data_IF_870693554668
#
_entry.id   IF_870693554668
#
_cell.length_a   1.000
_cell.length_b   1.000
_cell.length_c   1.000
_cell.angle_alpha   90.00
_cell.angle_beta   90.00
_cell.angle_gamma   90.00
#
_symmetry.space_group_name_H-M   'P 1'
#
loop_
_entity.id
_entity.type
_entity.pdbx_description
1 polymer ?
#
# COMPACT_ATOMS: atom_id res chain seq x y z
N UNK A 1 -39.00 -0.57 4.76
CA UNK A 1 -37.76 -2.04 4.84
C UNK A 1 -36.31 -1.13 4.62
N UNK A 2 -35.60 -1.32 5.13
CA UNK A 2 -33.69 -1.23 4.89
C UNK A 2 -33.02 -2.10 3.89
N UNK A 3 -32.35 -1.49 3.43
CA UNK A 3 -31.33 -2.19 2.76
C UNK A 3 -29.94 -2.33 3.03
N UNK A 4 -29.46 -3.17 3.41
CA UNK A 4 -28.49 -4.18 4.20
C UNK A 4 -27.11 -4.27 3.34
N UNK A 5 -26.15 -3.87 3.48
CA UNK A 5 -24.53 -3.97 2.75
C UNK A 5 -23.74 -4.55 3.83
N UNK A 6 -22.86 -5.39 3.78
CA UNK A 6 -21.17 -5.87 4.10
C UNK A 6 -20.48 -4.56 3.82
N UNK A 7 -19.64 -4.40 4.91
CA UNK A 7 -18.37 -3.31 4.84
C UNK A 7 -17.72 -4.38 5.73
N UNK A 8 -16.51 -4.88 4.83
CA UNK A 8 -15.76 -5.85 5.65
C UNK A 8 -14.05 -4.71 5.28
N UNK A 9 -13.94 -3.31 6.09
CA UNK A 9 -13.30 -1.85 5.63
C UNK A 9 -13.13 -1.66 6.43
N UNK A 10 -11.44 -1.03 6.89
CA UNK A 10 -11.51 0.19 7.69
C UNK A 10 -11.98 1.51 7.14
N UNK A 11 -12.46 2.33 8.07
CA UNK A 11 -12.47 3.61 7.48
C UNK A 11 -12.38 4.74 8.09
N UNK A 12 -12.02 5.87 8.05
CA UNK A 12 -12.28 7.05 8.82
C UNK A 12 -12.70 7.84 9.51
N UNK A 13 -12.23 7.95 11.05
CA UNK A 13 -13.66 8.07 12.03
C UNK A 13 -14.42 9.03 11.80
N UNK A 14 -14.83 9.53 10.99
CA UNK A 14 -15.85 10.76 10.71
C UNK A 14 -16.93 10.03 9.66
N UNK A 15 -16.45 8.47 9.28
CA UNK A 15 -17.47 7.95 8.31
C UNK A 15 -18.58 7.10 8.64
N UNK A 16 -18.51 6.42 10.54
CA UNK A 16 -19.45 6.55 11.07
C UNK A 16 -20.55 7.32 11.11
N UNK A 17 -20.09 8.57 11.68
CA UNK A 17 -21.27 9.56 12.16
C UNK A 17 -21.77 9.85 10.81
N UNK A 18 -21.01 10.06 9.87
CA UNK A 18 -21.44 10.79 8.36
C UNK A 18 -22.69 8.79 7.58
N UNK A 19 -22.86 8.42 8.01
CA UNK A 19 -23.60 7.25 7.94
C UNK A 19 -24.77 7.51 8.66
N UNK A 20 -24.62 7.74 10.28
CA UNK A 20 -25.77 7.87 10.81
C UNK A 20 -26.55 9.15 10.78
N UNK A 21 -26.12 9.89 10.68
CA UNK A 21 -26.32 11.47 10.08
C UNK A 21 -27.62 11.28 8.55
N UNK A 22 -27.06 10.65 8.32
CA UNK A 22 -27.49 10.42 7.16
C UNK A 22 -29.22 9.06 6.89
N UNK A 23 -28.72 8.96 8.11
CA UNK A 23 -30.05 8.00 8.68
C UNK A 23 -30.18 6.82 8.40
N UNK A 24 -28.50 6.13 8.19
CA UNK A 24 -28.53 5.04 8.26
C UNK A 24 -27.88 4.27 9.44
N UNK A 25 -27.96 2.94 9.66
CA UNK A 25 -27.29 2.27 10.85
C UNK A 25 -25.84 2.01 10.79
N UNK A 26 -25.29 1.78 11.58
CA UNK A 26 -23.98 1.35 11.29
C UNK A 26 -23.89 -0.12 12.47
N UNK A 27 -23.50 -0.98 12.11
CA UNK A 27 -22.59 -2.14 12.99
C UNK A 27 -20.86 -1.80 12.99
N UNK A 28 -20.21 -1.38 14.01
CA UNK A 28 -19.15 -1.01 13.68
C UNK A 28 -18.61 -2.00 15.14
N UNK A 29 -16.98 -2.06 15.56
CA UNK A 29 -16.17 -2.21 16.63
C UNK A 29 -14.78 -1.87 16.82
N UNK A 30 -14.12 -1.59 17.28
CA UNK A 30 -13.05 -1.37 17.61
C UNK A 30 -11.97 -2.24 17.17
N UNK A 31 -10.82 -2.17 16.75
CA UNK A 31 -9.62 -3.32 16.53
C UNK A 31 -8.73 -3.27 17.11
N UNK A 32 -8.51 -4.05 18.10
CA UNK A 32 -7.01 -4.19 18.34
C UNK A 32 -5.62 -3.28 17.33
N UNK A 33 -4.64 -3.46 18.31
CA UNK A 33 -3.30 -2.94 17.33
C UNK A 33 -2.53 -4.18 16.38
N UNK A 34 -3.25 -5.67 16.54
CA UNK A 34 -2.39 -6.63 15.77
C UNK A 34 -3.71 -6.73 14.47
N UNK A 35 -4.89 -6.10 15.12
CA UNK A 35 -6.22 -6.35 13.88
C UNK A 35 -6.35 -4.93 12.94
N UNK A 36 -5.42 -4.00 13.59
CA UNK A 36 -5.20 -2.60 13.11
C UNK A 36 -4.06 -2.61 11.96
N UNK A 37 -3.34 -3.12 12.49
CA UNK A 37 -2.12 -3.80 11.56
C UNK A 37 -2.32 -4.30 10.22
N UNK A 38 -3.35 -5.24 10.49
CA UNK A 38 -3.81 -6.13 9.25
C UNK A 38 -4.90 -5.50 8.49
N UNK A 39 -5.64 -4.66 9.20
CA UNK A 39 -6.75 -4.04 8.50
C UNK A 39 -6.08 -2.65 7.95
N UNK A 40 -4.88 -1.92 8.53
CA UNK A 40 -4.33 -1.13 7.34
C UNK A 40 -3.28 -1.55 6.29
N UNK A 41 -3.29 -2.70 6.40
CA UNK A 41 -2.70 -3.30 5.23
C UNK A 41 -3.28 -4.02 3.89
N UNK A 42 -4.22 -4.33 4.25
CA UNK A 42 -5.75 -4.60 3.58
C UNK A 42 -6.50 -3.57 2.91
N UNK A 43 -6.44 -2.49 3.61
CA UNK A 43 -7.03 -0.42 2.78
C UNK A 43 -6.17 -0.34 2.31
N UNK A 44 -4.63 -0.70 2.38
CA UNK A 44 -3.22 0.00 1.26
C UNK A 44 -3.55 -0.41 0.18
N UNK A 45 -3.81 -1.76 0.07
CA UNK A 45 -4.33 -2.54 -1.38
C UNK A 45 -5.50 -2.55 -1.66
N UNK A 46 -6.42 -1.86 -1.15
CA UNK A 46 -7.42 -1.44 -1.88
C UNK A 46 -7.13 0.17 -2.05
N UNK A 47 -6.58 1.34 -1.42
CA UNK A 47 -6.45 2.49 -2.07
C UNK A 47 -5.25 2.24 -3.42
N UNK A 48 -4.26 1.49 -3.20
CA UNK A 48 -3.72 1.28 -4.62
C UNK A 48 -4.22 1.09 -5.31
N UNK A 49 -5.58 0.18 -5.60
CA UNK A 49 -6.00 -0.42 -6.65
C UNK A 49 -7.00 1.28 -6.80
N UNK A 50 -7.49 1.94 -6.23
CA UNK A 50 -8.28 2.84 -6.29
C UNK A 50 -6.99 3.79 -6.83
N UNK A 51 -6.00 4.30 -6.77
CA UNK A 51 -5.10 4.75 -7.40
C UNK A 51 -4.41 4.18 -8.95
N UNK A 52 -4.70 3.22 -8.96
CA UNK A 52 -4.10 2.54 -10.25
C UNK A 52 -5.47 2.75 -11.24
N UNK A 53 -6.55 2.40 -10.75
CA UNK A 53 -8.12 3.43 -11.49
C UNK A 53 -8.29 4.53 -11.57
N UNK A 54 -7.83 5.53 -11.10
CA UNK A 54 -7.94 6.80 -10.87
C UNK A 54 -7.66 7.40 -11.84
N UNK A 55 -8.14 8.64 -11.88
CA UNK A 55 -8.20 9.53 -12.96
C UNK A 55 -8.10 11.12 -12.68
N UNK A 56 -7.16 11.60 -13.20
CA UNK A 56 -7.12 13.17 -13.27
C UNK A 56 -6.89 13.56 -11.86
N UNK A 57 -8.27 14.23 -11.22
CA UNK A 57 -8.45 15.17 -10.12
C UNK A 57 -8.32 14.12 -8.67
N UNK A 58 -9.08 12.66 -9.45
CA UNK A 58 -9.01 11.73 -8.32
C UNK A 58 -7.44 11.20 -7.31
N UNK A 59 -6.54 11.34 -8.13
CA UNK A 59 -5.02 10.64 -8.02
C UNK A 59 -4.69 11.77 -6.78
N UNK A 60 -4.77 12.82 -6.60
CA UNK A 60 -4.23 13.50 -4.96
C UNK A 60 -5.26 12.97 -4.13
N UNK A 61 -6.44 12.71 -4.15
CA UNK A 61 -6.91 11.81 -2.93
C UNK A 61 -6.53 10.62 -2.46
N UNK A 62 -6.24 9.77 -3.56
CA UNK A 62 -5.99 8.11 -3.35
C UNK A 62 -4.63 8.31 -2.72
N UNK A 63 -3.48 9.37 -2.99
CA UNK A 63 -2.15 9.66 -2.55
C UNK A 63 -2.23 10.00 -1.25
N UNK A 64 -3.30 10.88 -0.59
CA UNK A 64 -3.27 11.04 0.42
C UNK A 64 -3.76 10.13 1.61
N UNK A 65 -5.06 9.10 0.93
CA UNK A 65 -4.98 7.99 1.71
C UNK A 65 -4.10 7.38 1.68
N UNK A 66 -3.21 7.00 1.02
CA UNK A 66 -2.43 6.05 1.07
C UNK A 66 -0.94 6.37 2.12
N UNK A 67 -0.78 7.76 1.70
CA UNK A 67 0.36 8.20 2.75
C UNK A 67 -0.27 8.36 4.12
N UNK A 68 -1.73 8.09 4.86
CA UNK A 68 -2.28 8.56 5.84
C UNK A 68 -2.43 6.90 6.47
N UNK A 69 -2.19 5.90 5.68
CA UNK A 69 -1.94 4.36 5.38
C UNK A 69 -0.32 4.04 6.55
N UNK A 70 0.58 4.75 5.33
CA UNK A 70 1.41 4.92 5.82
C UNK A 70 1.91 5.08 6.64
N UNK A 71 1.58 6.91 7.07
CA UNK A 71 1.83 7.19 8.74
C UNK A 71 0.96 6.24 9.84
N UNK A 72 -0.10 5.81 9.58
CA UNK A 72 -0.39 4.91 10.75
C UNK A 72 0.02 3.77 11.33
N UNK A 73 0.54 2.67 9.52
CA UNK A 73 1.46 1.97 10.26
C UNK A 73 3.33 2.36 10.46
N UNK A 74 3.43 3.24 10.03
CA UNK A 74 4.93 3.49 11.16
C UNK A 74 4.39 3.90 12.36
N UNK A 75 3.30 4.43 12.71
CA UNK A 75 2.52 4.83 14.09
C UNK A 75 2.48 3.46 15.38
N UNK A 76 2.17 2.31 14.50
CA UNK A 76 1.92 1.08 15.26
C UNK A 76 3.40 0.32 15.15
N UNK A 77 4.46 0.73 14.10
CA UNK A 77 5.49 0.29 14.38
C UNK A 77 6.55 0.66 15.27
N UNK A 78 6.56 2.33 15.97
CA UNK A 78 7.03 3.17 16.72
C UNK A 78 8.34 3.58 15.64
N UNK A 79 8.10 4.09 14.66
CA UNK A 79 8.98 4.94 13.49
C UNK A 79 7.95 5.88 13.38
N UNK A 80 9.09 6.76 13.70
CA UNK A 80 8.99 8.15 13.32
C UNK A 80 8.65 8.40 11.85
N UNK A 81 7.95 9.97 11.50
CA UNK A 81 8.44 10.06 10.17
C UNK A 81 9.76 11.12 9.70
N UNK A 82 10.53 11.18 10.22
CA UNK A 82 11.86 11.93 10.15
C UNK A 82 12.65 10.07 10.02
N UNK A 83 12.39 8.96 10.91
CA UNK A 83 12.93 7.60 10.74
C UNK A 83 13.12 7.55 9.34
N UNK A 84 11.54 7.24 9.01
CA UNK A 84 11.20 6.78 7.35
C UNK A 84 11.69 7.54 6.44
N UNK A 85 11.94 8.90 7.00
CA UNK A 85 12.22 9.64 5.27
C UNK A 85 13.96 9.44 5.52
N UNK A 86 14.25 9.24 6.71
CA UNK A 86 15.83 8.90 6.40
C UNK A 86 16.25 8.07 5.71
N UNK A 87 15.71 6.97 6.03
CA UNK A 87 15.47 5.39 5.34
C UNK A 87 15.04 5.53 3.76
N UNK A 88 14.05 6.37 3.60
CA UNK A 88 13.66 6.64 2.11
C UNK A 88 14.90 7.57 1.46
N UNK A 89 15.78 8.68 2.14
CA UNK A 89 17.19 9.41 1.44
C UNK A 89 18.54 8.20 1.06
N UNK A 90 18.40 7.88 2.23
CA UNK A 90 19.24 6.65 1.99
C UNK A 90 19.57 5.62 0.74
N UNK A 91 18.29 4.99 0.99
CA UNK A 91 18.02 4.33 -0.48
C UNK A 91 18.16 5.09 -1.19
N UNK A 92 17.74 6.53 -2.10
CA UNK A 92 17.86 7.26 -2.77
C UNK A 92 19.52 7.66 -3.06
N UNK A 93 19.88 8.02 -2.19
CA UNK A 93 21.31 8.20 -2.23
C UNK A 93 22.44 6.66 -2.59
N UNK A 94 22.15 5.34 -2.33
CA UNK A 94 22.65 4.50 -2.25
C UNK A 94 22.11 4.07 -3.87
N UNK A 95 21.27 3.70 -4.57
CA UNK A 95 20.24 3.30 -5.54
C UNK A 95 20.05 4.32 -6.93
N UNK A 96 20.17 5.54 -6.45
CA UNK A 96 19.74 6.87 -7.17
C UNK A 96 17.69 6.67 -6.92
N UNK A 97 17.10 7.81 -6.94
CA UNK A 97 15.70 7.81 -7.35
C UNK A 97 15.14 7.43 -8.55
N UNK A 98 13.81 7.58 -8.60
CA UNK A 98 12.98 7.15 -10.46
C UNK A 98 13.30 8.42 -10.67
N UNK A 99 13.94 8.98 -10.83
CA UNK A 99 14.94 10.62 -11.97
C UNK A 99 14.62 10.23 -12.91
N UNK A 100 15.87 8.56 -13.32
CA UNK A 100 16.55 8.47 -15.04
C UNK A 100 15.12 7.60 -15.48
N UNK A 101 14.11 7.71 -14.74
CA UNK A 101 12.70 6.74 -15.79
C UNK A 101 13.35 5.21 -16.25
N UNK A 102 14.13 4.67 -15.60
CA UNK A 102 14.49 3.73 -16.46
C UNK A 102 13.87 2.66 -16.27
N UNK A 103 13.16 1.82 -16.78
CA UNK A 103 12.65 0.50 -16.82
C UNK A 103 12.69 -0.61 -17.01
N UNK A 104 13.37 -1.79 -16.79
CA UNK A 104 14.00 -2.85 -17.07
C UNK A 104 13.03 -3.97 -17.50
N UNK A 105 12.80 -4.52 -18.74
CA UNK A 105 12.10 -5.18 -19.65
C UNK A 105 12.60 -6.42 -19.31
N UNK A 106 13.60 -6.72 -19.79
CA UNK A 106 14.49 -8.00 -19.39
C UNK A 106 16.04 -8.18 -18.43
N UNK A 107 16.63 -9.16 -18.26
CA UNK A 107 17.94 -9.27 -17.70
C UNK A 107 18.74 -10.39 -18.16
N UNK A 108 19.81 -10.58 -18.67
CA UNK A 108 20.59 -11.60 -19.44
C UNK A 108 21.71 -11.88 -18.36
N UNK A 109 21.95 -12.53 -17.72
CA UNK A 109 23.02 -13.44 -16.93
C UNK A 109 23.89 -14.33 -17.46
N UNK A 110 25.27 -14.85 -16.61
CA UNK A 110 25.40 -15.63 -17.59
C UNK A 110 24.97 -17.05 -16.77
N UNK A 111 24.67 -18.03 -18.09
CA UNK A 111 23.77 -18.98 -17.14
C UNK A 111 24.41 -20.03 -16.22
N UNK A 112 25.97 -20.34 -15.81
CA UNK A 112 26.46 -20.86 -15.20
C UNK A 112 26.86 -19.78 -13.73
N UNK A 113 25.95 -18.85 -13.62
CA UNK A 113 26.06 -17.57 -12.43
C UNK A 113 25.22 -17.72 -10.64
N UNK A 114 25.58 -17.31 -9.81
CA UNK A 114 25.14 -17.43 -8.71
C UNK A 114 23.35 -17.03 -9.33
N UNK A 115 23.41 -15.52 -10.20
CA UNK A 115 22.79 -14.85 -10.50
C UNK A 115 21.25 -15.65 -11.56
N UNK A 116 21.77 -16.19 -12.02
CA UNK A 116 20.75 -17.72 -12.50
C UNK A 116 19.96 -18.20 -11.84
N UNK A 117 20.97 -19.01 -10.77
CA UNK A 117 20.37 -19.58 -9.68
C UNK A 117 19.44 -18.84 -9.23
N UNK A 118 19.85 -17.80 -8.68
CA UNK A 118 18.87 -16.71 -7.33
C UNK A 118 17.32 -16.64 -8.37
N UNK A 119 17.62 -16.19 -10.02
CA UNK A 119 15.99 -15.71 -10.20
C UNK A 119 15.51 -16.59 -10.45
N UNK A 120 16.00 -18.21 -10.78
CA UNK A 120 15.53 -19.38 -10.94
C UNK A 120 14.64 -20.11 -9.58
N UNK A 121 15.29 -19.78 -8.33
CA UNK A 121 14.34 -19.74 -7.25
C UNK A 121 13.50 -19.04 -6.89
N UNK A 122 12.86 -17.94 -7.92
CA UNK A 122 11.96 -16.98 -7.72
C UNK A 122 11.13 -16.94 -9.02
N UNK A 123 10.37 -17.82 -9.19
CA UNK A 123 9.73 -17.84 -10.65
C UNK A 123 8.78 -17.03 -10.97
N UNK A 124 8.02 -16.85 -9.87
CA UNK A 124 6.60 -16.04 -9.96
C UNK A 124 7.09 -14.53 -10.02
N UNK A 125 8.29 -14.05 -9.39
CA UNK A 125 9.15 -13.25 -9.40
C UNK A 125 9.68 -12.70 -10.59
N UNK A 126 10.92 -13.17 -11.07
CA UNK A 126 11.60 -13.56 -12.22
C UNK A 126 11.34 -14.31 -13.34
N UNK A 127 10.38 -14.71 -13.72
CA UNK A 127 9.72 -15.12 -14.80
C UNK A 127 11.03 -15.48 -16.05
N UNK A 128 11.82 -16.73 -16.50
CA UNK A 128 12.71 -16.89 -16.81
C UNK A 128 11.76 -17.11 -18.59
N UNK A 129 12.27 -16.01 -19.37
CA UNK A 129 11.34 -15.69 -20.84
C UNK A 129 12.50 -16.34 -21.54
N UNK A 130 12.40 -16.96 -22.72
CA UNK A 130 13.00 -17.75 -23.87
C UNK A 130 13.16 -16.68 -25.51
#
# INVERSE_FOLDING_TARGET
>A
MMAKFRFDKLVRDGIVDKIVGNGGTVKSRTLSDIEMLDAARTKLLEEVRELNAASGKEIPGELADIQELVNLMCELAGITPEQLEKLRAQKAQKAGAFNDRTYIETVEVPDDSEWADYYRSQPDRYPEVK
#
